data_IF_348194426881
#
_entry.id   IF_348194426881
#
_cell.length_a   1.000
_cell.length_b   1.000
_cell.length_c   1.000
_cell.angle_alpha   90.00
_cell.angle_beta   90.00
_cell.angle_gamma   90.00
#
_symmetry.space_group_name_H-M   'P 1'
#
loop_
_entity.id
_entity.type
_entity.pdbx_description
1 polymer ?
#
# COMPACT_ATOMS: atom_id res chain seq x y z
N UNK A 1 -16.91 29.20 -32.31
CA UNK A 1 -16.90 28.41 -33.55
C UNK A 1 -18.37 28.35 -34.56
N UNK A 2 -19.44 28.20 -34.23
CA UNK A 2 -20.80 28.52 -35.11
C UNK A 2 -20.93 29.41 -36.47
N UNK A 3 -19.92 30.65 -36.29
CA UNK A 3 -19.56 31.73 -36.75
C UNK A 3 -18.79 31.64 -37.79
N UNK A 4 -17.44 30.71 -37.61
CA UNK A 4 -16.30 30.56 -38.58
C UNK A 4 -16.62 28.97 -39.85
N UNK A 5 -17.93 28.06 -38.87
CA UNK A 5 -18.10 27.42 -39.62
C UNK A 5 -19.09 27.79 -40.46
N UNK A 6 -19.82 28.56 -40.82
CA UNK A 6 -20.81 28.90 -41.83
C UNK A 6 -20.23 29.95 -42.47
N UNK A 7 -18.56 30.43 -42.41
CA UNK A 7 -18.16 31.35 -43.27
C UNK A 7 -17.49 30.41 -44.31
N UNK A 8 -17.02 29.43 -44.16
CA UNK A 8 -16.40 28.05 -44.72
C UNK A 8 -17.38 27.46 -45.61
N UNK A 9 -18.43 27.43 -45.04
CA UNK A 9 -19.64 26.71 -45.86
C UNK A 9 -19.93 27.51 -47.14
N UNK A 10 -20.28 28.85 -46.83
CA UNK A 10 -20.82 30.06 -47.41
C UNK A 10 -19.45 30.45 -49.19
N UNK A 11 -18.39 30.50 -48.59
CA UNK A 11 -17.05 30.78 -49.78
C UNK A 11 -16.30 29.45 -49.82
N UNK A 12 -16.33 27.89 -49.80
CA UNK A 12 -16.12 26.57 -50.40
C UNK A 12 -15.72 26.58 -51.70
N UNK A 13 -16.38 27.20 -52.52
CA UNK A 13 -16.15 27.43 -53.73
C UNK A 13 -14.72 28.60 -53.75
N UNK A 14 -14.36 29.24 -53.46
CA UNK A 14 -13.21 30.08 -53.88
C UNK A 14 -11.92 29.22 -53.14
N UNK A 15 -11.82 28.08 -52.10
CA UNK A 15 -11.13 27.44 -52.40
C UNK A 15 -10.66 25.90 -52.80
N UNK A 16 -11.80 25.68 -53.17
CA UNK A 16 -11.32 24.78 -54.40
C UNK A 16 -10.50 25.34 -55.67
N UNK A 17 -10.76 26.68 -55.85
CA UNK A 17 -10.17 27.26 -56.60
C UNK A 17 -8.85 27.78 -56.65
N UNK A 18 -8.60 28.24 -55.58
CA UNK A 18 -7.74 29.20 -55.17
C UNK A 18 -6.46 27.98 -53.95
N UNK A 19 -5.24 27.33 -54.34
CA UNK A 19 -4.53 26.68 -53.27
C UNK A 19 -4.11 26.83 -52.49
N UNK A 20 -4.01 28.61 -53.08
CA UNK A 20 -2.98 29.11 -52.12
C UNK A 20 -3.71 29.28 -50.73
N UNK A 21 -5.08 29.96 -50.93
CA UNK A 21 -6.23 30.57 -50.12
C UNK A 21 -6.77 29.39 -49.25
N UNK A 22 -7.10 28.01 -49.88
CA UNK A 22 -6.51 27.12 -49.04
C UNK A 22 -5.76 26.52 -47.89
N UNK A 23 -4.36 26.68 -48.57
CA UNK A 23 -3.35 26.05 -47.54
C UNK A 23 -3.05 27.51 -46.18
N UNK A 24 -3.60 29.07 -46.72
CA UNK A 24 -3.51 29.98 -45.57
C UNK A 24 -4.70 29.52 -44.81
N UNK A 25 -5.91 29.08 -45.31
CA UNK A 25 -7.31 28.72 -44.21
C UNK A 25 -6.43 27.56 -43.15
N UNK A 26 -5.87 26.82 -43.96
CA UNK A 26 -5.14 25.42 -43.06
C UNK A 26 -4.40 26.03 -42.04
N UNK A 27 -3.37 26.80 -42.42
CA UNK A 27 -2.13 27.32 -41.53
C UNK A 27 -3.05 28.69 -40.84
N UNK A 28 -3.55 29.28 -40.94
CA UNK A 28 -4.55 29.88 -39.88
C UNK A 28 -5.02 29.22 -39.20
N UNK A 29 -6.22 28.25 -39.51
CA UNK A 29 -6.90 27.34 -38.31
C UNK A 29 -6.02 26.79 -37.55
N UNK A 30 -5.09 25.88 -38.33
CA UNK A 30 -3.64 24.81 -37.37
C UNK A 30 -3.43 25.96 -36.01
N UNK A 31 -2.79 26.92 -36.90
CA UNK A 31 -2.07 27.82 -35.93
C UNK A 31 -3.07 28.46 -34.45
N UNK A 32 -4.42 28.43 -34.84
CA UNK A 32 -5.44 29.27 -33.53
C UNK A 32 -6.11 27.79 -32.88
N UNK A 33 -6.03 26.78 -33.54
CA UNK A 33 -6.45 25.53 -32.98
C UNK A 33 -4.97 25.15 -32.14
N UNK A 34 -3.91 25.22 -32.48
CA UNK A 34 -2.98 24.56 -31.63
C UNK A 34 -2.70 26.14 -30.56
N UNK A 35 -3.00 27.15 -30.36
CA UNK A 35 -2.65 27.86 -29.40
C UNK A 35 -3.93 28.25 -28.56
N UNK A 36 -5.10 27.72 -29.10
CA UNK A 36 -5.86 27.43 -28.28
C UNK A 36 -5.83 26.13 -27.33
N UNK A 37 -5.41 24.83 -27.85
CA UNK A 37 -5.11 23.95 -27.56
C UNK A 37 -3.93 24.00 -26.31
N UNK A 38 -3.08 24.61 -26.90
CA UNK A 38 -1.67 25.09 -25.86
C UNK A 38 -2.45 25.47 -24.44
N UNK A 39 -3.47 27.02 -25.16
CA UNK A 39 -4.40 27.81 -23.38
C UNK A 39 -4.94 26.91 -22.76
N UNK A 40 -5.56 25.59 -23.82
CA UNK A 40 -6.70 24.83 -22.54
C UNK A 40 -5.59 24.01 -21.52
N UNK A 41 -4.79 23.23 -22.23
CA UNK A 41 -3.39 22.19 -21.35
C UNK A 41 -3.20 23.23 -20.41
N UNK A 42 -2.51 24.53 -20.33
CA UNK A 42 -1.61 25.53 -19.78
C UNK A 42 -2.27 25.70 -18.77
N UNK A 43 -3.90 26.35 -18.54
CA UNK A 43 -4.87 26.27 -17.83
C UNK A 43 -5.10 25.39 -16.83
N UNK A 44 -5.61 23.79 -17.48
CA UNK A 44 -5.84 22.89 -17.15
C UNK A 44 -4.45 22.41 -16.03
N UNK A 45 -2.86 22.41 -16.55
CA UNK A 45 -1.81 21.97 -16.34
C UNK A 45 -1.56 23.40 -14.69
N UNK A 46 -1.99 24.25 -15.11
CA UNK A 46 -1.73 25.44 -13.62
C UNK A 46 -2.82 24.49 -12.56
N UNK A 47 -3.84 24.59 -13.07
CA UNK A 47 -5.36 24.22 -11.97
C UNK A 47 -4.83 22.19 -11.80
N UNK A 48 -4.07 21.64 -12.28
CA UNK A 48 -3.48 20.53 -11.34
C UNK A 48 -2.10 20.73 -10.43
N UNK A 49 -1.24 22.01 -10.63
CA UNK A 49 0.01 22.58 -10.14
C UNK A 49 -0.49 22.87 -9.31
N UNK A 50 -1.60 23.82 -8.99
CA UNK A 50 -2.37 24.40 -7.56
C UNK A 50 -2.75 23.49 -6.60
N UNK A 51 -3.78 22.16 -7.21
CA UNK A 51 -3.88 21.15 -6.67
C UNK A 51 -2.99 20.01 -5.80
N UNK A 52 -1.65 20.22 -6.58
CA UNK A 52 -0.80 19.63 -6.10
C UNK A 52 0.07 20.50 -5.02
N UNK A 53 0.12 21.71 -5.35
CA UNK A 53 0.49 22.45 -4.01
C UNK A 53 0.00 22.37 -2.99
N UNK A 54 -1.37 22.37 -3.08
CA UNK A 54 -2.68 22.54 -2.44
C UNK A 54 -1.86 21.24 -1.49
N UNK A 55 -2.54 20.22 -1.99
CA UNK A 55 -1.89 18.89 -1.45
C UNK A 55 -0.82 18.42 -0.67
N UNK A 56 0.47 19.19 -1.19
CA UNK A 56 1.54 19.23 -0.40
C UNK A 56 1.82 20.05 0.33
N UNK A 57 0.94 21.39 0.86
CA UNK A 57 1.01 22.22 2.12
C UNK A 57 -0.17 21.17 3.03
N UNK A 58 -1.25 20.30 2.35
CA UNK A 58 -1.55 19.82 3.35
C UNK A 58 -1.05 18.86 3.97
N UNK A 59 -0.32 17.48 3.60
CA UNK A 59 1.36 16.89 3.35
C UNK A 59 1.74 17.32 4.66
N UNK A 60 2.54 18.77 4.89
CA UNK A 60 3.16 19.27 5.40
C UNK A 60 2.22 19.50 6.84
N UNK A 61 1.04 19.91 6.67
CA UNK A 61 0.66 20.43 8.03
C UNK A 61 0.18 19.28 8.96
N UNK A 62 -0.02 18.09 7.88
CA UNK A 62 -0.36 16.60 8.61
C UNK A 62 0.52 15.93 9.18
N UNK A 63 1.87 16.21 8.45
CA UNK A 63 2.78 15.89 9.06
C UNK A 63 3.57 16.74 9.90
N UNK A 64 3.33 17.57 10.44
CA UNK A 64 4.20 19.02 11.40
C UNK A 64 2.93 18.12 12.59
N UNK A 65 1.34 17.57 12.24
CA UNK A 65 0.33 17.77 13.69
C UNK A 65 0.67 15.82 13.93
N UNK A 66 1.50 14.85 12.84
CA UNK A 66 1.65 13.66 13.93
C UNK A 66 2.86 13.39 14.61
N UNK A 67 3.70 14.51 13.85
CA UNK A 67 5.08 14.68 15.18
C UNK A 67 4.63 15.59 16.23
N UNK A 68 4.06 16.34 16.65
CA UNK A 68 3.26 17.21 18.13
C UNK A 68 2.61 15.95 18.54
N UNK A 69 1.12 14.99 17.79
CA UNK A 69 1.23 14.36 18.10
C UNK A 69 1.80 13.32 18.83
N UNK A 70 3.32 13.01 18.29
CA UNK A 70 3.63 11.90 19.08
C UNK A 70 4.86 12.05 19.94
N UNK A 71 5.13 13.29 20.24
CA UNK A 71 5.80 14.18 20.74
C UNK A 71 4.77 14.72 22.21
N UNK A 72 3.43 14.95 21.82
CA UNK A 72 2.73 14.53 23.42
C UNK A 72 2.28 13.12 23.70
N UNK A 73 2.66 12.42 23.18
CA UNK A 73 2.28 10.72 23.83
C UNK A 73 3.94 9.95 24.36
N UNK A 74 4.77 11.02 23.36
CA UNK A 74 6.18 10.38 24.43
C UNK A 74 5.62 11.34 25.60
N UNK A 75 5.56 12.23 25.66
CA UNK A 75 5.89 12.77 27.05
C UNK A 75 4.62 12.57 28.12
N UNK A 76 3.80 12.30 28.10
CA UNK A 76 2.74 11.11 28.61
C UNK A 76 2.85 10.16 28.76
N UNK A 77 3.67 9.09 27.92
CA UNK A 77 4.25 8.36 28.30
C UNK A 77 5.51 8.70 29.64
N UNK A 78 6.57 9.77 28.93
CA UNK A 78 7.02 9.79 30.43
C UNK A 78 6.83 10.11 31.33
N UNK A 79 5.84 10.97 31.62
CA UNK A 79 5.10 11.16 32.99
C UNK A 79 4.23 9.87 33.73
N UNK A 80 3.62 8.70 32.74
CA UNK A 80 3.23 7.71 33.26
C UNK A 80 4.35 6.68 33.86
N UNK A 81 5.85 7.04 33.46
CA UNK A 81 6.86 6.25 33.78
C UNK A 81 6.81 4.70 32.56
N UNK A 82 5.93 4.94 31.67
CA UNK A 82 5.94 4.01 30.43
C UNK A 82 7.08 4.28 29.60
N UNK A 83 8.12 3.85 29.73
CA UNK A 83 9.45 3.73 28.50
C UNK A 83 8.43 3.51 27.47
N UNK A 84 8.98 4.92 26.44
CA UNK A 84 8.50 4.35 25.01
C UNK A 84 8.61 3.27 24.07
N UNK A 85 7.98 2.53 24.15
CA UNK A 85 7.79 0.88 23.30
C UNK A 85 8.43 1.52 21.87
N UNK A 86 9.69 1.21 21.62
CA UNK A 86 9.77 1.02 20.32
C UNK A 86 11.40 1.26 19.72
N UNK A 87 12.36 1.53 20.45
CA UNK A 87 13.41 1.63 20.01
C UNK A 87 14.63 1.78 21.02
N UNK A 88 14.76 2.23 22.38
CA UNK A 88 15.35 1.96 23.20
C UNK A 88 15.63 0.75 24.60
N UNK A 89 14.38 0.24 24.51
CA UNK A 89 14.12 -1.02 25.27
C UNK A 89 14.92 -2.00 24.30
N UNK A 90 14.92 -2.47 22.99
CA UNK A 90 15.34 -3.71 22.65
C UNK A 90 17.32 -2.88 22.02
N UNK A 91 17.58 -1.69 22.00
CA UNK A 91 18.49 -0.95 21.84
C UNK A 91 19.38 -1.42 23.62
N UNK A 92 18.76 -1.17 24.59
CA UNK A 92 19.42 -1.57 26.04
C UNK A 92 19.75 -3.35 26.25
N UNK A 93 19.06 -4.16 25.10
CA UNK A 93 18.58 -5.61 25.59
C UNK A 93 20.25 -5.94 24.98
N UNK A 94 20.78 -7.18 25.68
CA UNK A 94 21.76 -8.43 25.34
C UNK A 94 21.37 -8.58 24.09
N UNK A 95 22.51 -9.22 23.46
CA UNK A 95 22.42 -9.98 21.97
C UNK A 95 21.34 -11.21 22.45
N UNK A 96 21.55 -11.77 23.44
CA UNK A 96 20.73 -13.52 23.69
C UNK A 96 19.41 -12.57 24.30
N UNK A 97 18.92 -11.55 24.88
CA UNK A 97 17.57 -10.94 25.06
C UNK A 97 16.91 -10.61 23.81
N UNK A 98 17.44 -10.54 22.95
CA UNK A 98 17.00 -9.59 21.23
C UNK A 98 16.78 -10.65 20.76
N UNK A 99 17.51 -11.59 20.66
CA UNK A 99 17.55 -12.89 20.26
C UNK A 99 16.01 -13.78 20.59
N UNK A 100 15.97 -13.80 21.57
CA UNK A 100 15.33 -14.26 22.47
C UNK A 100 13.52 -13.75 22.11
N UNK A 101 13.88 -12.50 21.90
CA UNK A 101 12.39 -11.16 21.87
C UNK A 101 12.27 -11.63 20.46
N UNK A 102 12.92 -12.01 19.41
CA UNK A 102 13.12 -12.19 18.13
C UNK A 102 11.87 -13.22 17.65
N UNK A 103 12.36 -14.38 18.59
CA UNK A 103 11.97 -15.41 18.21
C UNK A 103 10.79 -15.70 18.81
N UNK A 104 10.37 -14.90 19.95
CA UNK A 104 9.32 -14.98 20.67
C UNK A 104 8.30 -14.41 19.72
N UNK A 105 8.51 -13.04 19.28
CA UNK A 105 7.76 -12.33 18.02
C UNK A 105 7.31 -12.98 17.06
N UNK A 106 8.53 -13.93 16.28
CA UNK A 106 8.19 -15.00 15.40
C UNK A 106 7.37 -15.44 15.46
N UNK A 107 7.39 -16.46 16.63
CA UNK A 107 6.41 -17.56 17.24
C UNK A 107 4.89 -16.75 17.43
N UNK A 108 5.08 -15.62 17.78
CA UNK A 108 3.40 -15.17 18.00
C UNK A 108 2.78 -14.63 16.61
N UNK A 109 3.63 -14.38 15.69
CA UNK A 109 2.95 -13.89 14.16
C UNK A 109 2.42 -15.47 13.48
N UNK A 110 3.28 -16.64 13.95
CA UNK A 110 3.00 -17.78 13.31
C UNK A 110 1.60 -17.71 14.44
N UNK A 111 1.41 -18.02 15.41
CA UNK A 111 0.64 -18.08 15.48
C UNK A 111 -0.83 -17.53 15.36
N UNK A 112 -0.86 -16.23 14.97
CA UNK A 112 -1.79 -15.90 14.55
C UNK A 112 -2.06 -16.35 13.03
N UNK A 113 -1.41 -16.70 12.19
CA UNK A 113 -0.98 -17.31 10.73
C UNK A 113 -1.96 -18.77 10.98
N UNK A 114 -1.57 -19.66 11.75
CA UNK A 114 -2.11 -20.63 12.08
C UNK A 114 -3.49 -20.63 12.80
N UNK A 115 -3.80 -19.92 13.33
CA UNK A 115 -5.55 -19.47 13.36
C UNK A 115 -6.20 -18.82 12.33
N UNK A 116 -5.69 -18.20 11.64
CA UNK A 116 -6.52 -17.89 10.16
C UNK A 116 -6.25 -19.17 9.48
N UNK A 117 -5.21 -19.91 8.97
CA UNK A 117 -5.63 -21.21 8.07
C UNK A 117 -6.25 -22.12 8.82
N UNK A 118 -6.35 -22.30 9.84
CA UNK A 118 -7.09 -22.74 10.79
C UNK A 118 -9.01 -22.84 10.58
N UNK A 119 -9.05 -20.91 10.77
CA UNK A 119 -9.96 -20.54 10.17
C UNK A 119 -10.78 -20.98 8.99
N UNK A 120 -9.77 -20.25 8.05
CA UNK A 120 -9.98 -20.82 6.20
C UNK A 120 -9.97 -21.94 6.04
N UNK A 121 -9.48 -23.12 6.68
CA UNK A 121 -9.79 -24.98 6.51
C UNK A 121 -10.41 -25.11 6.97
N UNK A 122 -11.20 -25.02 8.06
CA UNK A 122 -12.13 -25.22 8.87
C UNK A 122 -13.39 -25.21 7.95
N UNK A 123 -13.56 -24.50 7.12
CA UNK A 123 -14.84 -23.77 6.11
C UNK A 123 -15.08 -24.31 4.89
N UNK A 124 -13.46 -24.57 4.22
CA UNK A 124 -13.13 -25.66 3.00
C UNK A 124 -13.50 -27.01 3.24
N UNK A 125 -13.36 -27.51 4.48
CA UNK A 125 -14.25 -28.91 4.44
C UNK A 125 -15.62 -29.43 4.99
N UNK A 126 -16.14 -27.55 5.15
CA UNK A 126 -17.68 -28.03 5.37
C UNK A 126 -18.46 -27.91 3.84
N UNK A 127 -17.62 -28.26 2.79
CA UNK A 127 -18.70 -28.76 1.50
C UNK A 127 -19.05 -29.61 1.67
N UNK A 128 -20.22 -29.93 2.43
CA UNK A 128 -21.20 -31.65 1.99
C UNK A 128 -22.07 -31.71 0.43
N UNK A 129 -21.46 -31.34 -0.72
CA UNK A 129 -22.52 -31.38 -2.02
C UNK A 129 -21.49 -32.51 -2.73
N UNK A 130 -21.84 -33.57 -2.47
CA UNK A 130 -21.05 -34.52 -3.45
C UNK A 130 -22.34 -34.99 -4.28
N UNK A 131 -23.48 -34.92 -3.91
CA UNK A 131 -24.35 -35.32 -4.63
C UNK A 131 -25.68 -35.05 -5.12
N UNK A 132 -25.87 -33.68 -5.02
CA UNK A 132 -27.12 -33.04 -5.80
C UNK A 132 -26.59 -31.71 -7.17
N UNK A 133 -26.90 -31.30 -7.99
CA UNK A 133 -27.45 -30.46 -9.01
C UNK A 133 -27.32 -29.23 -8.43
N UNK A 134 -26.44 -28.14 -7.75
CA UNK A 134 -26.68 -26.95 -6.89
C UNK A 134 -26.71 -26.35 -8.01
N UNK A 135 -28.11 -25.40 -8.16
CA UNK A 135 -28.70 -24.44 -8.77
C UNK A 135 -27.32 -23.50 -8.69
N UNK A 136 -27.30 -22.67 -9.86
CA UNK A 136 -26.65 -21.80 -9.88
C UNK A 136 -26.91 -20.58 -8.70
N UNK A 137 -27.79 -19.97 -8.82
CA UNK A 137 -27.94 -19.28 -7.62
C UNK A 137 -28.07 -19.69 -6.10
N UNK A 138 -28.04 -21.01 -5.90
CA UNK A 138 -27.06 -21.29 -4.43
C UNK A 138 -25.78 -21.48 -4.94
N UNK A 139 -24.68 -22.02 -5.54
CA UNK A 139 -23.63 -21.95 -6.13
C UNK A 139 -22.97 -20.25 -5.48
N UNK A 140 -23.84 -19.88 -6.74
CA UNK A 140 -23.41 -18.14 -6.30
C UNK A 140 -23.71 -17.20 -4.45
N UNK A 141 -24.69 -17.59 -3.86
CA UNK A 141 -24.57 -17.52 -2.78
C UNK A 141 -23.49 -18.15 -1.67
N UNK A 142 -23.39 -19.47 -1.85
CA UNK A 142 -22.12 -20.10 -1.17
C UNK A 142 -20.83 -18.96 -1.37
N UNK A 143 -20.60 -18.90 -2.71
CA UNK A 143 -19.19 -18.22 -3.03
C UNK A 143 -19.02 -17.24 -2.27
N UNK A 144 -20.42 -15.96 -2.47
CA UNK A 144 -20.70 -14.72 -1.59
C UNK A 144 -20.12 -14.76 -0.64
N UNK A 145 -20.82 -15.76 0.40
CA UNK A 145 -20.50 -16.18 1.40
C UNK A 145 -19.31 -16.62 2.04
N UNK A 146 -18.93 -17.27 1.13
CA UNK A 146 -16.86 -17.91 1.65
C UNK A 146 -16.60 -16.51 1.28
N UNK A 147 -16.58 -15.68 0.34
CA UNK A 147 -15.27 -14.79 -0.30
C UNK A 147 -15.57 -13.52 0.90
N UNK A 148 -16.75 -13.19 1.69
CA UNK A 148 -17.27 -12.32 2.49
C UNK A 148 -16.35 -12.61 3.90
N UNK A 149 -16.67 -14.05 4.36
CA UNK A 149 -16.03 -14.67 5.64
C UNK A 149 -14.54 -14.45 5.27
N UNK A 150 -13.67 -15.00 4.04
CA UNK A 150 -12.23 -14.64 3.50
C UNK A 150 -11.49 -13.24 4.06
N UNK A 151 -12.66 -12.37 3.47
CA UNK A 151 -11.92 -11.14 3.53
C UNK A 151 -11.96 -10.51 4.83
N UNK A 152 -13.22 -10.94 6.04
CA UNK A 152 -13.16 -11.03 7.19
C UNK A 152 -12.21 -11.25 8.18
N UNK A 153 -11.78 -12.84 8.28
CA UNK A 153 -10.56 -13.42 8.24
C UNK A 153 -9.37 -12.43 8.30
N UNK A 154 -9.48 -12.11 6.89
CA UNK A 154 -7.90 -11.42 6.39
C UNK A 154 -7.59 -10.38 7.34
N UNK A 155 -8.85 -9.69 7.25
CA UNK A 155 -9.13 -7.88 7.89
C UNK A 155 -8.10 -7.98 9.23
N UNK A 156 -9.01 -9.32 9.96
CA UNK A 156 -8.88 -9.63 11.11
C UNK A 156 -7.32 -9.74 11.47
N UNK A 157 -6.92 -10.48 10.95
CA UNK A 157 -5.15 -11.07 10.36
C UNK A 157 -4.40 -9.99 10.48
N UNK A 158 -4.86 -9.22 9.53
CA UNK A 158 -3.89 -8.07 9.17
C UNK A 158 -4.34 -6.54 10.73
N UNK A 159 -5.27 -6.69 11.43
CA UNK A 159 -5.65 -5.73 12.40
C UNK A 159 -4.81 -6.15 13.59
N UNK A 160 -4.69 -7.32 13.70
CA UNK A 160 -4.12 -8.50 14.75
C UNK A 160 -2.67 -7.99 14.73
N UNK A 161 -2.07 -8.15 13.33
CA UNK A 161 -0.32 -7.52 13.05
C UNK A 161 -0.34 -6.23 13.28
N UNK A 162 -0.92 -5.20 12.84
CA UNK A 162 -0.93 -3.76 12.97
C UNK A 162 -0.61 -3.48 14.06
N UNK A 163 -1.51 -3.91 15.00
CA UNK A 163 -2.33 -3.25 16.15
C UNK A 163 -1.21 -4.10 16.97
N UNK A 164 -1.15 -5.37 17.40
CA UNK A 164 0.25 -5.83 18.36
C UNK A 164 1.64 -6.45 17.72
N UNK A 165 1.60 -6.18 17.03
CA UNK A 165 2.77 -6.89 16.20
C UNK A 165 3.96 -5.93 15.44
N UNK A 166 3.63 -4.80 14.52
CA UNK A 166 4.23 -4.16 13.94
C UNK A 166 4.99 -3.25 14.67
N UNK A 167 4.99 -2.76 15.12
CA UNK A 167 5.39 -1.46 16.24
C UNK A 167 7.08 -2.50 16.79
N UNK A 168 6.61 -3.78 17.06
CA UNK A 168 7.87 -4.45 17.51
C UNK A 168 8.45 -5.11 16.93
N UNK A 169 7.65 -5.72 15.66
CA UNK A 169 8.73 -6.36 14.69
C UNK A 169 9.50 -5.40 13.65
N UNK A 170 9.09 -4.25 13.85
CA UNK A 170 9.96 -2.91 13.02
C UNK A 170 11.33 -2.66 13.85
N UNK A 171 10.95 -2.55 15.22
CA UNK A 171 12.14 -1.96 16.68
C UNK A 171 12.55 -3.12 16.39
N UNK A 172 12.27 -4.48 16.38
CA UNK A 172 13.45 -5.59 16.72
C UNK A 172 14.42 -6.00 15.47
N UNK A 173 13.68 -5.96 14.03
CA UNK A 173 14.27 -5.59 12.97
C UNK A 173 15.35 -5.12 12.81
N UNK A 174 15.12 -3.58 13.38
CA UNK A 174 16.55 -2.34 12.97
C UNK A 174 17.64 -2.64 13.75
N UNK A 175 17.22 -3.00 14.88
CA UNK A 175 18.35 -3.51 16.20
C UNK A 175 19.21 -4.84 15.80
N UNK A 176 18.37 -5.43 15.41
CA UNK A 176 19.20 -6.80 14.70
C UNK A 176 19.90 -6.76 13.62
N UNK A 177 19.74 -5.87 12.73
CA UNK A 177 20.11 -5.25 11.54
C UNK A 177 21.79 -4.71 11.58
N UNK A 178 20.72 -3.82 12.98
CA UNK A 178 21.96 -2.87 13.12
C UNK A 178 23.53 -3.50 13.80
N UNK A 179 23.10 -4.48 14.43
CA UNK A 179 23.99 -5.43 15.06
C UNK A 179 24.61 -6.37 14.02
N UNK A 180 24.44 -6.48 13.15
CA UNK A 180 25.17 -7.33 11.68
C UNK A 180 24.24 -8.62 11.77
N UNK A 181 22.96 -8.61 11.90
CA UNK A 181 22.23 -9.52 11.73
C UNK A 181 21.57 -9.51 10.35
N UNK A 182 21.38 -10.60 9.96
CA UNK A 182 21.45 -11.07 8.09
C UNK A 182 20.35 -11.38 7.88
N UNK A 183 19.30 -10.71 6.90
CA UNK A 183 18.60 -11.96 6.40
C UNK A 183 18.66 -12.75 5.00
N UNK A 184 19.67 -14.19 5.77
CA UNK A 184 19.21 -15.36 5.12
C UNK A 184 17.83 -15.68 3.69
N UNK A 185 18.55 -16.39 3.07
CA UNK A 185 17.34 -16.14 1.84
C UNK A 185 16.48 -17.95 2.73
N UNK A 186 15.33 -17.35 2.43
CA UNK A 186 13.99 -18.45 3.41
C UNK A 186 13.79 -19.57 2.07
N UNK A 187 13.72 -20.81 2.81
CA UNK A 187 13.32 -21.75 2.47
C UNK A 187 11.91 -21.56 1.94
N UNK A 188 10.83 -21.72 0.50
CA UNK A 188 9.64 -21.15 0.21
C UNK A 188 9.35 -20.77 -1.39
N UNK A 189 8.56 -20.93 -1.70
CA UNK A 189 7.91 -20.19 -3.39
C UNK A 189 8.38 -19.00 -3.35
N UNK A 190 7.96 -17.74 -2.26
CA UNK A 190 7.96 -16.33 -2.15
C UNK A 190 9.22 -16.17 -1.50
N UNK A 191 10.39 -15.46 -2.06
CA UNK A 191 11.67 -15.60 -2.00
C UNK A 191 11.89 -14.65 -1.13
N UNK A 192 11.16 -13.32 -1.42
CA UNK A 192 11.94 -11.96 -1.11
C UNK A 192 11.58 -11.54 -0.21
N UNK A 193 12.24 -10.97 1.03
CA UNK A 193 11.76 -9.96 2.09
C UNK A 193 12.04 -9.17 2.10
N UNK A 194 10.93 -8.01 1.69
CA UNK A 194 11.32 -6.64 1.55
C UNK A 194 10.55 -6.09 2.95
N UNK A 195 11.63 -5.26 3.61
CA UNK A 195 11.40 -4.25 4.65
C UNK A 195 9.89 -3.50 4.59
N UNK A 196 9.41 -2.98 3.60
CA UNK A 196 8.20 -2.22 3.21
C UNK A 196 7.23 -3.23 3.71
N UNK A 197 7.37 -4.89 3.96
CA UNK A 197 6.23 -5.90 4.27
C UNK A 197 6.55 -5.32 6.23
N UNK A 198 7.22 -5.34 6.63
CA UNK A 198 7.15 -4.57 8.18
C UNK A 198 6.13 -3.24 8.43
N UNK A 199 5.94 -2.78 7.48
CA UNK A 199 5.28 -1.42 8.08
C UNK A 199 3.96 -1.73 6.86
N UNK A 200 3.66 -2.60 5.79
CA UNK A 200 2.74 -2.63 5.47
C UNK A 200 2.71 -4.48 4.62
N UNK A 201 2.47 -5.69 5.68
CA UNK A 201 2.78 -6.79 5.02
C UNK A 201 1.08 -6.76 4.11
N UNK A 202 0.91 -7.35 2.61
CA UNK A 202 -0.47 -7.43 1.83
C UNK A 202 -0.99 -8.45 2.25
N UNK A 203 -0.83 -9.61 2.90
CA UNK A 203 -1.39 -10.20 3.35
C UNK A 203 -0.45 -11.28 4.23
N UNK A 204 -1.44 -12.62 4.54
CA UNK A 204 -0.50 -13.68 5.34
C UNK A 204 0.83 -14.07 4.83
N UNK A 205 1.25 -13.96 3.83
CA UNK A 205 2.58 -14.38 3.41
C UNK A 205 3.50 -13.04 3.67
N UNK A 206 2.94 -12.12 3.54
CA UNK A 206 3.80 -10.98 4.08
C UNK A 206 4.60 -11.04 5.29
N UNK A 207 3.35 -11.43 6.67
CA UNK A 207 2.96 -11.93 7.93
C UNK A 207 4.43 -12.58 8.03
N UNK A 208 4.06 -13.99 7.56
CA UNK A 208 4.78 -15.02 7.53
C UNK A 208 6.80 -14.76 6.96
N UNK A 209 6.67 -14.15 6.03
CA UNK A 209 7.94 -13.59 5.81
C UNK A 209 8.45 -12.33 6.28
N UNK A 210 7.38 -11.49 7.08
CA UNK A 210 8.28 -11.14 8.51
C UNK A 210 8.63 -11.96 9.79
N UNK A 211 7.98 -13.44 10.08
CA UNK A 211 8.16 -13.71 11.10
C UNK A 211 9.33 -14.76 10.83
N UNK A 212 9.45 -14.98 9.40
CA UNK A 212 11.22 -15.68 9.25
C UNK A 212 11.93 -15.01 8.93
N UNK A 213 12.03 -13.31 8.62
CA UNK A 213 12.94 -11.99 8.89
C UNK A 213 13.98 -12.36 9.66
N UNK A 214 12.64 -12.01 11.15
CA UNK A 214 13.25 -11.75 12.13
C UNK A 214 13.84 -12.85 13.26
N UNK A 215 13.10 -14.21 12.86
CA UNK A 215 13.72 -15.32 12.89
C UNK A 215 15.11 -15.76 12.45
N UNK A 216 15.65 -15.26 10.82
CA UNK A 216 16.58 -15.15 10.63
C UNK A 216 17.82 -14.57 11.04
N UNK A 217 17.72 -13.30 11.48
CA UNK A 217 18.27 -12.33 11.87
C UNK A 217 18.78 -12.43 13.25
N UNK A 218 17.87 -13.31 13.74
CA UNK A 218 17.92 -13.85 15.06
C UNK A 218 19.34 -15.17 14.94
N UNK A 219 19.19 -15.72 14.05
CA UNK A 219 19.78 -16.82 13.87
C UNK A 219 21.50 -16.86 13.95
N UNK A 220 21.37 -15.27 12.73
CA UNK A 220 22.91 -14.93 12.16
C UNK A 220 23.39 -13.69 12.42
N UNK A 221 22.97 -13.37 14.28
CA UNK A 221 23.63 -12.32 14.65
C UNK A 221 24.80 -12.64 15.29
N UNK A 222 25.82 -12.17 14.49
CA UNK A 222 27.17 -12.39 15.37
C UNK A 222 27.51 -12.39 16.43
N UNK A 223 27.94 -13.29 17.19
CA UNK A 223 27.93 -13.86 18.49
C UNK A 223 29.51 -13.09 19.24
#
# INVERSE_FOLDING_TARGET
>A
MAEVLSWVKDYGHFFATNPVAMLSALLIGGSIGYWLAYMFSASQLKAKDERIAGYESDKKEYLAKIDDLKARVTDAQKRLGIEPLGQHRYAAMTMLELQQCARNTASGLRAILAEYDRTTRLELVRNPIEDEPVSEQRAMHYHQQYSQRLTRASSELMEAYMNRFRADAIAIYAELRKRGGTVTRMPGPFRVFDEFMLQNPVNGHGIDAVSQALESLAMTLPI
#
